data_IF_741818505685
#
_entry.id   IF_741818505685
#
_cell.length_a   1.000
_cell.length_b   1.000
_cell.length_c   1.000
_cell.angle_alpha   90.00
_cell.angle_beta   90.00
_cell.angle_gamma   90.00
#
_symmetry.space_group_name_H-M   'P 1'
#
loop_
_entity.id
_entity.type
_entity.pdbx_description
1 polymer ?
#
# COMPACT_ATOMS: atom_id res chain seq x y z
N UNK A 1 14.47 21.16 17.31
CA UNK A 1 13.87 19.48 17.05
C UNK A 1 12.80 18.90 17.94
N UNK A 2 11.79 19.71 19.53
CA UNK A 2 10.29 19.20 18.93
C UNK A 2 9.09 19.08 18.03
N UNK A 3 9.47 20.11 17.13
CA UNK A 3 8.65 20.47 16.34
C UNK A 3 8.39 18.99 15.34
N UNK A 4 9.59 18.47 14.66
CA UNK A 4 10.02 17.77 13.76
C UNK A 4 9.64 15.79 14.31
N UNK A 5 10.30 16.00 15.53
CA UNK A 5 9.39 14.76 16.37
C UNK A 5 7.88 14.97 16.77
N UNK A 6 7.45 15.93 16.97
CA UNK A 6 5.84 16.13 16.43
C UNK A 6 5.40 15.63 15.65
N UNK A 7 5.97 16.57 14.59
CA UNK A 7 5.36 15.55 12.75
C UNK A 7 5.63 14.37 12.70
N UNK A 8 6.79 13.87 13.13
CA UNK A 8 6.96 12.23 12.77
C UNK A 8 5.68 11.33 13.61
N UNK A 9 5.69 11.72 14.75
CA UNK A 9 4.87 10.74 15.98
C UNK A 9 3.40 11.31 15.09
N UNK A 10 2.98 12.34 14.34
CA UNK A 10 1.70 12.33 14.10
C UNK A 10 1.33 11.41 12.94
N UNK A 11 2.50 11.98 11.50
CA UNK A 11 2.35 10.72 10.67
C UNK A 11 2.45 9.70 10.81
N UNK A 12 3.28 9.12 11.81
CA UNK A 12 3.06 7.34 12.12
C UNK A 12 2.12 6.69 12.93
N UNK A 13 1.60 8.01 13.91
CA UNK A 13 0.44 7.84 14.37
C UNK A 13 -0.90 7.54 13.19
N UNK A 14 -1.15 8.68 12.04
CA UNK A 14 -2.04 8.27 11.62
C UNK A 14 -1.96 6.79 10.35
N UNK A 15 -0.19 7.20 9.73
CA UNK A 15 -0.37 5.68 9.00
C UNK A 15 -0.72 4.41 9.64
N UNK A 16 -0.57 4.17 11.49
CA UNK A 16 -0.61 3.08 12.15
C UNK A 16 -2.71 3.24 12.20
N UNK A 17 -3.51 4.10 12.38
CA UNK A 17 -4.92 4.39 12.52
C UNK A 17 -5.25 4.19 10.83
N UNK A 18 -4.88 3.95 10.11
CA UNK A 18 -5.32 4.00 8.87
C UNK A 18 -4.91 2.41 7.90
N UNK A 19 -3.68 2.06 8.73
CA UNK A 19 -3.49 0.72 8.44
C UNK A 19 -4.02 0.01 9.08
N UNK A 20 -4.32 -0.19 10.21
CA UNK A 20 -5.26 -0.97 11.07
C UNK A 20 -6.76 -0.80 10.78
N UNK A 21 -7.42 0.09 10.10
CA UNK A 21 -8.37 0.37 9.60
C UNK A 21 -8.52 -0.95 8.30
N UNK A 22 -7.70 -0.28 7.27
CA UNK A 22 -7.80 -1.19 6.01
C UNK A 22 -7.30 -2.44 5.95
N UNK A 23 -6.77 -3.40 7.45
CA UNK A 23 -6.31 -4.23 7.33
C UNK A 23 -7.82 -5.50 7.46
N UNK A 24 -9.04 -4.53 8.03
CA UNK A 24 -10.00 -5.42 7.93
C UNK A 24 -10.57 -5.70 6.08
N UNK A 25 -10.08 -4.85 5.69
CA UNK A 25 -10.74 -5.18 4.32
C UNK A 25 -10.10 -6.00 3.39
N UNK A 26 -8.97 -6.72 3.91
CA UNK A 26 -8.26 -8.36 3.63
C UNK A 26 -8.67 -8.99 4.14
N UNK A 27 -9.69 -9.03 5.61
CA UNK A 27 -10.72 -10.05 5.47
C UNK A 27 -12.08 -10.31 4.84
N UNK A 28 -12.63 -9.03 4.32
CA UNK A 28 -13.47 -8.91 3.28
C UNK A 28 -13.14 -9.64 2.21
N UNK A 29 -11.72 -8.63 1.84
CA UNK A 29 -11.41 -9.49 0.40
C UNK A 29 -11.79 -10.95 0.43
N UNK A 30 -11.11 -11.74 1.67
CA UNK A 30 -10.58 -12.94 1.28
C UNK A 30 -12.00 -13.51 1.24
N UNK A 31 -13.16 -13.29 2.23
CA UNK A 31 -14.61 -13.58 1.94
C UNK A 31 -14.95 -13.37 0.80
N UNK A 32 -14.85 -12.81 0.13
CA UNK A 32 -15.42 -12.34 -1.83
C UNK A 32 -14.21 -13.03 -2.36
N UNK A 33 -13.89 -13.82 -2.44
CA UNK A 33 -13.10 -14.74 -3.02
C UNK A 33 -13.52 -15.80 -2.64
N UNK A 34 -13.56 -15.70 -1.68
CA UNK A 34 -14.01 -17.17 -0.95
C UNK A 34 -15.46 -17.65 -1.25
N UNK A 35 -16.06 -16.76 -1.35
CA UNK A 35 -17.45 -16.39 -1.96
C UNK A 35 -17.34 -16.71 -3.35
N UNK A 36 -16.32 -15.77 -4.69
CA UNK A 36 -16.56 -16.22 -5.61
C UNK A 36 -15.97 -17.87 -6.09
N UNK A 37 -14.82 -18.80 -5.17
CA UNK A 37 -14.34 -19.38 -5.39
C UNK A 37 -15.73 -20.65 -5.51
N UNK A 38 -16.24 -20.96 -4.28
CA UNK A 38 -17.57 -21.34 -4.29
C UNK A 38 -19.16 -21.24 -5.30
N UNK A 39 -19.27 -20.01 -5.59
CA UNK A 39 -20.06 -19.93 -6.80
C UNK A 39 -19.84 -20.44 -8.13
N UNK A 40 -18.39 -20.20 -8.31
CA UNK A 40 -17.58 -20.27 -9.35
C UNK A 40 -17.64 -22.14 -9.92
N UNK A 41 -17.17 -22.96 -8.86
CA UNK A 41 -16.70 -24.38 -8.58
C UNK A 41 -17.96 -24.72 -8.52
N UNK A 42 -19.10 -24.81 -7.19
CA UNK A 42 -19.70 -25.86 -6.95
C UNK A 42 -21.03 -25.10 -7.43
N UNK A 43 -21.24 -24.20 -7.76
CA UNK A 43 -22.53 -23.48 -8.63
C UNK A 43 -22.56 -23.81 -9.83
N UNK A 44 -21.64 -23.34 -10.53
CA UNK A 44 -20.82 -23.24 -11.98
C UNK A 44 -21.51 -22.06 -12.02
N UNK A 45 -21.48 -21.09 -10.88
CA UNK A 45 -21.92 -19.27 -11.81
C UNK A 45 -20.80 -18.64 -11.47
N UNK A 46 -20.45 -17.98 -12.09
CA UNK A 46 -19.25 -16.81 -12.42
C UNK A 46 -20.15 -15.98 -12.23
N UNK A 47 -19.74 -14.29 -11.14
CA UNK A 47 -20.26 -13.15 -11.44
C UNK A 47 -18.53 -12.05 -12.03
N UNK A 48 -19.22 -11.22 -13.25
CA UNK A 48 -17.81 -10.23 -13.16
C UNK A 48 -17.71 -9.15 -12.03
N UNK A 49 -18.82 -8.92 -11.55
CA UNK A 49 -19.30 -8.02 -10.28
C UNK A 49 -18.87 -8.66 -9.16
N UNK A 50 -18.65 -9.67 -8.78
CA UNK A 50 -18.23 -9.94 -7.79
C UNK A 50 -16.00 -10.06 -7.91
N UNK A 51 -15.98 -10.47 -9.49
CA UNK A 51 -14.01 -10.15 -10.02
C UNK A 51 -13.94 -9.18 -9.79
N UNK A 52 -14.85 -7.71 -10.38
CA UNK A 52 -14.13 -6.69 -10.59
C UNK A 52 -14.49 -5.66 -8.93
N UNK A 53 -15.35 -6.43 -8.03
CA UNK A 53 -14.93 -6.02 -6.40
C UNK A 53 -13.85 -6.29 -5.72
N UNK A 54 -13.02 -7.95 -5.87
CA UNK A 54 -11.97 -8.21 -5.83
C UNK A 54 -10.80 -7.56 -6.07
N UNK A 55 -10.82 -6.98 -7.03
CA UNK A 55 -9.84 -5.78 -7.86
C UNK A 55 -9.81 -4.56 -7.11
N UNK A 56 -10.93 -4.52 -6.81
CA UNK A 56 -11.07 -2.44 -6.30
C UNK A 56 -10.82 -2.76 -4.97
N UNK A 57 -11.25 -3.71 -4.48
CA UNK A 57 -10.60 -4.80 -2.83
C UNK A 57 -9.05 -4.12 -2.65
N UNK A 58 -8.61 -5.61 -3.68
CA UNK A 58 -7.07 -5.39 -3.11
C UNK A 58 -5.87 -4.36 -3.44
N UNK A 59 -6.93 -3.32 -4.82
CA UNK A 59 -6.11 -2.05 -5.08
C UNK A 59 -6.19 -1.28 -3.97
N UNK A 60 -7.20 -1.14 -3.40
CA UNK A 60 -7.66 -0.11 -2.39
C UNK A 60 -6.66 -0.67 -1.11
N UNK A 61 -6.39 -1.57 -0.96
CA UNK A 61 -5.66 -2.08 0.61
C UNK A 61 -4.06 -2.03 0.10
N UNK A 62 -3.57 -2.34 -0.90
CA UNK A 62 -2.21 -2.25 -1.43
C UNK A 62 -2.24 -0.69 -1.59
N UNK A 63 -2.84 -0.09 -1.91
CA UNK A 63 -2.39 1.48 -2.02
C UNK A 63 -2.38 2.17 -0.53
N UNK A 64 -3.74 2.15 0.15
CA UNK A 64 -3.84 2.50 1.45
C UNK A 64 -2.84 2.28 2.33
N UNK A 65 -2.52 0.82 2.68
CA UNK A 65 -1.81 -0.16 3.20
C UNK A 65 0.03 0.46 3.18
N UNK A 66 0.72 0.40 1.59
CA UNK A 66 1.52 0.90 1.32
C UNK A 66 2.48 1.98 2.43
N UNK A 67 2.31 2.59 2.75
CA UNK A 67 2.63 4.25 3.90
C UNK A 67 2.66 3.17 5.07
N UNK A 68 1.54 2.08 5.55
CA UNK A 68 1.86 1.49 7.24
C UNK A 68 2.57 0.78 6.85
N UNK A 69 3.22 -0.36 5.71
CA UNK A 69 4.14 -1.09 5.55
C UNK A 69 5.59 -0.93 5.28
N UNK A 70 5.91 0.41 4.41
CA UNK A 70 7.02 1.09 4.48
C UNK A 70 7.17 2.03 5.75
N UNK A 71 6.65 2.80 6.90
CA UNK A 71 6.83 2.81 8.07
C UNK A 71 7.76 1.70 9.06
N UNK A 72 6.93 0.59 8.63
CA UNK A 72 7.60 -1.09 9.85
C UNK A 72 9.04 -1.08 8.62
N UNK A 73 9.47 -0.89 7.42
CA UNK A 73 10.47 -1.21 7.10
C UNK A 73 10.24 -2.39 6.30
N UNK A 74 8.85 -3.36 5.52
CA UNK A 74 7.99 -4.09 5.43
C UNK A 74 7.54 -4.29 4.78
N UNK A 75 7.88 -3.44 3.45
CA UNK A 75 7.52 -2.95 2.59
C UNK A 75 8.71 -4.00 1.46
N UNK A 76 8.08 -4.87 0.52
CA UNK A 76 8.79 -6.10 -0.26
C UNK A 76 9.69 -5.26 -0.98
N UNK A 77 10.57 -5.46 -0.66
CA UNK A 77 12.12 -4.67 -1.08
C UNK A 77 13.74 -5.68 -1.29
N UNK A 78 14.66 -5.96 -2.25
CA UNK A 78 15.52 -6.78 -2.75
C UNK A 78 17.00 -6.31 -2.42
N UNK A 79 17.31 -6.65 -0.77
CA UNK A 79 17.85 -6.37 -0.27
C UNK A 79 19.83 -6.93 0.11
N UNK A 80 19.73 -7.01 -1.79
CA UNK A 80 21.84 -7.52 -2.03
C UNK A 80 22.64 -7.06 -1.15
N UNK A 81 22.62 -5.47 -0.89
CA UNK A 81 24.26 -4.91 -0.29
C UNK A 81 23.17 -3.98 1.00
N UNK A 82 22.03 -3.62 1.46
CA UNK A 82 21.93 -2.54 1.99
C UNK A 82 21.24 -3.60 3.69
N UNK A 83 21.70 -4.96 3.71
CA UNK A 83 21.84 -5.22 4.72
C UNK A 83 23.10 -5.24 5.89
N UNK A 84 24.56 -5.00 4.83
CA UNK A 84 25.56 -4.99 5.07
C UNK A 84 26.11 -3.64 5.87
N UNK A 85 25.26 -2.57 5.43
CA UNK A 85 25.98 -1.28 5.81
C UNK A 85 25.26 -0.68 7.21
N UNK A 86 26.01 -0.08 7.39
CA UNK A 86 25.92 0.78 8.97
C UNK A 86 24.50 1.54 8.71
N UNK A 87 24.06 1.83 10.08
CA UNK A 87 23.12 2.66 10.20
C UNK A 87 22.90 3.77 9.11
N UNK A 88 24.11 4.68 9.31
CA UNK A 88 24.01 6.02 8.52
C UNK A 88 24.20 6.06 7.24
N UNK A 89 24.46 5.37 6.46
CA UNK A 89 24.29 4.55 5.25
C UNK A 89 23.17 3.91 4.83
N UNK A 90 22.72 3.15 5.35
CA UNK A 90 20.91 2.86 5.28
C UNK A 90 19.80 3.97 4.94
N UNK A 91 20.37 4.79 5.99
CA UNK A 91 19.44 6.48 6.54
C UNK A 91 19.62 7.08 4.84
N UNK A 92 20.98 7.33 4.62
CA UNK A 92 20.85 7.89 3.00
C UNK A 92 20.61 6.86 2.05
N UNK A 93 20.65 5.86 1.95
CA UNK A 93 20.25 5.05 1.06
C UNK A 93 18.46 5.09 0.77
N UNK A 94 17.92 5.01 2.19
CA UNK A 94 16.46 5.45 2.37
C UNK A 94 16.09 6.72 1.72
N UNK A 95 16.77 7.65 2.27
CA UNK A 95 16.49 9.27 1.60
C UNK A 95 16.74 9.39 0.19
N UNK A 96 18.08 9.50 -0.12
CA UNK A 96 18.10 9.21 -1.45
C UNK A 96 17.34 8.22 -2.61
N UNK A 97 16.72 7.15 -2.03
CA UNK A 97 15.86 6.12 -3.01
C UNK A 97 14.46 6.67 -2.84
N UNK A 98 14.06 7.61 -1.45
CA UNK A 98 13.09 8.68 -1.57
C UNK A 98 12.79 9.55 -2.16
N UNK A 99 13.69 10.30 -2.03
CA UNK A 99 13.19 11.37 -3.06
C UNK A 99 13.73 11.27 -4.65
N UNK A 100 14.65 10.45 -5.05
CA UNK A 100 15.02 9.98 -6.41
C UNK A 100 13.87 9.23 -7.06
N UNK A 101 13.47 8.52 -6.06
CA UNK A 101 12.73 7.15 -7.10
C UNK A 101 11.14 6.91 -6.37
N UNK A 102 11.08 7.12 -5.56
CA UNK A 102 9.42 7.26 -4.45
C UNK A 102 8.82 8.46 -4.69
N UNK A 103 9.38 9.58 -4.58
CA UNK A 103 8.62 11.07 -4.65
C UNK A 103 8.40 10.93 -6.56
N UNK A 104 9.31 10.76 -7.36
CA UNK A 104 8.59 11.38 -8.42
C UNK A 104 7.78 10.33 -9.18
N UNK A 105 8.07 8.58 -8.67
CA UNK A 105 6.76 8.00 -9.07
C UNK A 105 5.54 8.06 -7.91
N UNK A 106 5.24 8.62 -7.27
CA UNK A 106 4.33 8.98 -6.51
C UNK A 106 3.64 9.88 -7.35
N UNK A 107 4.45 11.56 -8.07
CA UNK A 107 3.95 12.34 -8.55
C UNK A 107 3.00 11.68 -10.36
N UNK A 108 4.24 10.93 -10.38
CA UNK A 108 3.55 10.42 -11.92
C UNK A 108 2.20 9.61 -11.86
N UNK A 109 2.10 9.05 -10.70
CA UNK A 109 1.12 8.29 -10.36
C UNK A 109 -0.48 9.13 -10.22
N UNK A 110 0.13 10.33 -9.28
CA UNK A 110 -0.96 11.04 -9.34
C UNK A 110 -1.34 12.33 -10.46
N UNK A 111 -0.31 12.42 -11.35
CA UNK A 111 -0.47 13.02 -12.46
C UNK A 111 -1.48 12.13 -13.67
N UNK A 112 -1.19 10.85 -13.85
CA UNK A 112 -1.50 9.72 -14.18
C UNK A 112 -3.34 9.51 -14.23
N UNK A 113 -3.66 9.24 -12.75
CA UNK A 113 -5.05 8.86 -12.56
C UNK A 113 -5.57 10.56 -12.20
N UNK A 114 -5.00 11.57 -11.89
CA UNK A 114 -5.83 12.85 -12.40
C UNK A 114 -7.14 12.63 -13.68
N UNK A 115 -6.53 12.46 -14.35
CA UNK A 115 -7.32 12.54 -15.77
C UNK A 115 -8.18 11.33 -15.71
N UNK A 116 -8.03 10.29 -15.52
CA UNK A 116 -8.97 8.93 -15.39
C UNK A 116 -10.11 9.75 -14.16
N UNK A 117 -9.53 10.34 -12.86
CA UNK A 117 -10.55 11.14 -11.84
C UNK A 117 -11.69 11.90 -12.45
N UNK A 118 -10.63 12.65 -13.04
CA UNK A 118 -11.86 13.64 -13.83
C UNK A 118 -13.28 13.06 -14.93
N UNK A 119 -12.51 12.06 -15.65
CA UNK A 119 -13.36 11.65 -16.53
C UNK A 119 -14.39 10.39 -16.30
N UNK A 120 -14.23 9.86 -15.07
CA UNK A 120 -15.29 8.98 -14.08
C UNK A 120 -16.44 9.78 -13.87
#
# INVERSE_FOLDING_TARGET
>A
MKFLDRYIRFVDWLNEKIGRGIAWLTTLLVLVVSYDVFTRYLLKRSSVAVQELEWHLFALIFLLAAAYTLKDDRHVRVDVFYTNFSPRRQAWVNLLGTLVFLIPFAVVMIAASEQFVLNS
#
